data_IF_819496093129
#
_entry.id   IF_819496093129
#
_cell.length_a   1.000
_cell.length_b   1.000
_cell.length_c   1.000
_cell.angle_alpha   90.00
_cell.angle_beta   90.00
_cell.angle_gamma   90.00
#
_symmetry.space_group_name_H-M   'P 1'
#
loop_
_entity.id
_entity.type
_entity.pdbx_description
1 polymer ?
#
# COMPACT_ATOMS: atom_id res chain seq x y z
N UNK A 1 19.56 -23.66 38.62
CA UNK A 1 18.25 -24.63 38.65
C UNK A 1 17.32 -23.69 38.30
N UNK A 2 16.96 -23.28 36.96
CA UNK A 2 16.22 -23.85 36.00
C UNK A 2 14.89 -23.72 36.76
N UNK A 3 13.74 -22.73 36.19
CA UNK A 3 13.22 -23.28 35.07
C UNK A 3 11.46 -23.35 35.11
N UNK A 4 10.69 -22.53 34.98
CA UNK A 4 9.23 -23.02 34.20
C UNK A 4 8.77 -21.97 33.66
N UNK A 5 8.55 -20.70 32.68
CA UNK A 5 7.96 -20.04 32.67
C UNK A 5 7.13 -20.95 31.05
N UNK A 6 6.00 -21.20 31.08
CA UNK A 6 5.39 -21.81 29.57
C UNK A 6 3.83 -21.42 30.20
N UNK A 7 3.07 -20.74 28.93
CA UNK A 7 3.35 -20.92 27.25
C UNK A 7 2.04 -20.13 27.20
N UNK A 8 1.99 -18.73 26.85
CA UNK A 8 0.60 -18.50 26.29
C UNK A 8 0.97 -18.26 24.76
N UNK A 9 0.62 -19.43 24.50
CA UNK A 9 1.19 -19.68 23.19
C UNK A 9 -0.20 -18.40 21.95
N UNK A 10 0.34 -17.64 21.90
CA UNK A 10 -0.56 -16.55 21.47
C UNK A 10 -0.81 -17.20 19.72
N UNK A 11 -2.18 -17.60 19.31
CA UNK A 11 -2.53 -17.83 18.19
C UNK A 11 -1.90 -17.31 16.74
N UNK A 12 -1.49 -15.87 17.10
CA UNK A 12 -0.56 -15.16 16.05
C UNK A 12 0.35 -15.88 15.78
N UNK A 13 1.34 -16.73 16.53
CA UNK A 13 2.11 -17.24 15.68
C UNK A 13 2.11 -18.05 14.73
N UNK A 14 0.58 -19.08 14.29
CA UNK A 14 0.58 -19.78 13.95
C UNK A 14 0.30 -19.36 12.02
N UNK A 15 0.39 -17.77 11.99
CA UNK A 15 -0.36 -17.12 11.08
C UNK A 15 0.34 -16.21 9.95
N UNK A 16 1.78 -16.50 11.17
CA UNK A 16 2.77 -15.57 10.62
C UNK A 16 3.02 -14.09 10.90
N UNK A 17 2.06 -13.40 11.17
CA UNK A 17 1.46 -12.04 12.16
C UNK A 17 2.23 -11.60 12.93
N UNK A 18 3.05 -10.37 12.75
CA UNK A 18 3.54 -9.65 13.53
C UNK A 18 2.82 -9.57 14.86
N UNK A 19 3.42 -9.31 15.89
CA UNK A 19 2.66 -9.41 17.45
C UNK A 19 2.35 -7.68 17.42
N UNK A 20 0.45 -7.63 17.97
CA UNK A 20 0.23 -5.93 17.45
C UNK A 20 0.09 -5.08 18.44
N UNK A 21 2.08 -4.43 18.48
CA UNK A 21 2.54 -3.25 19.25
C UNK A 21 2.11 -2.17 18.31
N UNK A 22 1.97 -0.87 18.92
CA UNK A 22 1.95 0.58 18.55
C UNK A 22 2.88 0.46 16.91
N UNK A 23 4.20 -0.10 16.75
CA UNK A 23 4.61 -0.07 16.06
C UNK A 23 4.92 -0.83 14.63
N UNK A 24 3.95 -2.63 14.86
CA UNK A 24 3.76 -2.98 13.89
C UNK A 24 2.64 -2.68 13.73
N UNK A 25 1.53 -1.70 14.65
CA UNK A 25 0.21 -1.34 13.86
C UNK A 25 0.57 -0.66 12.92
N UNK A 26 1.32 0.48 12.83
CA UNK A 26 1.63 1.71 12.19
C UNK A 26 2.73 1.36 11.01
N UNK A 27 3.41 0.19 11.11
CA UNK A 27 4.33 -0.18 9.75
C UNK A 27 4.52 -1.67 9.54
N UNK A 28 3.39 -2.10 10.02
CA UNK A 28 2.66 -3.27 9.10
C UNK A 28 1.90 -3.54 9.16
N UNK A 29 0.75 -3.21 9.47
CA UNK A 29 -0.92 -3.44 9.09
C UNK A 29 -1.35 -2.05 8.23
N UNK A 30 -1.01 -1.04 8.52
CA UNK A 30 -1.26 0.01 7.86
C UNK A 30 -0.92 0.04 6.24
N UNK A 31 0.18 -0.10 6.26
CA UNK A 31 0.58 -0.70 4.87
C UNK A 31 0.12 -1.92 4.08
N UNK A 32 -0.45 -2.78 4.73
CA UNK A 32 -1.00 -3.89 4.37
C UNK A 32 -2.40 -3.55 3.99
N UNK A 33 -3.01 -2.54 4.99
CA UNK A 33 -4.38 -1.67 4.66
C UNK A 33 -4.22 -0.92 3.98
N UNK A 34 -3.60 0.06 3.06
CA UNK A 34 -3.04 0.76 2.39
C UNK A 34 -2.93 0.06 1.44
N UNK A 35 -2.44 -1.30 0.74
CA UNK A 35 -2.43 -1.98 -0.37
C UNK A 35 -3.76 -2.58 -0.39
N UNK A 36 -4.19 -3.04 0.54
CA UNK A 36 -5.68 -3.05 0.04
C UNK A 36 -6.93 -2.08 -0.37
N UNK A 37 -6.79 -0.96 0.02
CA UNK A 37 -7.37 0.20 -0.01
C UNK A 37 -7.06 0.80 -1.60
N UNK A 38 -5.67 0.53 -2.06
CA UNK A 38 -5.25 0.78 -3.41
C UNK A 38 -5.84 0.03 -4.67
N UNK A 39 -6.26 -1.42 -3.90
CA UNK A 39 -6.63 -2.51 -5.33
C UNK A 39 -7.72 -2.06 -4.91
N UNK A 40 -8.98 -2.06 -4.16
CA UNK A 40 -10.00 -1.49 -4.29
C UNK A 40 -10.59 -0.29 -5.14
N UNK A 41 -9.59 0.55 -4.45
CA UNK A 41 -9.20 1.76 -5.70
C UNK A 41 -9.41 1.38 -7.13
N UNK A 42 -8.33 0.59 -7.29
CA UNK A 42 -8.11 0.10 -9.01
C UNK A 42 -9.81 -0.92 -9.60
N UNK A 43 -10.20 -1.16 -8.82
CA UNK A 43 -11.58 -1.42 -8.73
C UNK A 43 -12.36 -0.47 -8.90
N UNK A 44 -12.47 0.67 -8.01
CA UNK A 44 -13.34 1.74 -8.12
C UNK A 44 -13.24 2.31 -9.49
N UNK A 45 -12.15 2.85 -10.00
CA UNK A 45 -11.45 3.50 -11.46
C UNK A 45 -11.99 3.02 -12.61
N UNK A 46 -11.75 2.12 -12.43
CA UNK A 46 -11.87 0.37 -13.65
C UNK A 46 -13.31 0.18 -13.92
N UNK A 47 -14.22 0.05 -12.58
CA UNK A 47 -15.54 -0.42 -12.39
C UNK A 47 -16.39 0.14 -11.96
N UNK A 48 -17.03 1.68 -11.84
CA UNK A 48 -17.72 2.10 -10.66
C UNK A 48 -19.08 1.49 -10.40
N UNK A 49 -18.89 1.08 -10.95
CA UNK A 49 -20.63 0.37 -11.21
C UNK A 49 -21.05 -0.79 -9.81
N UNK A 50 -20.00 -1.70 -9.45
CA UNK A 50 -19.41 -2.38 -8.84
C UNK A 50 -19.29 -1.53 -7.03
N UNK A 51 -19.03 -0.41 -6.96
CA UNK A 51 -18.94 0.21 -5.93
C UNK A 51 -20.10 0.57 -5.64
N UNK A 52 -20.99 1.01 -6.40
CA UNK A 52 -22.07 1.69 -6.15
C UNK A 52 -23.07 1.10 -6.10
N UNK A 53 -22.80 -0.40 -6.55
CA UNK A 53 -24.20 -1.66 -5.96
C UNK A 53 -23.59 -1.86 -4.59
N UNK A 54 -22.40 -1.80 -3.99
CA UNK A 54 -21.96 -2.87 -2.59
C UNK A 54 -22.51 -1.72 -1.96
N UNK A 55 -22.20 -0.30 -2.13
CA UNK A 55 -22.18 1.06 -1.24
C UNK A 55 -22.61 2.91 -2.01
N UNK A 56 -23.91 2.60 -1.87
CA UNK A 56 -24.73 3.14 -2.64
C UNK A 56 -24.59 4.84 -2.09
N UNK A 57 -24.27 5.03 -0.51
CA UNK A 57 -24.42 6.36 0.20
C UNK A 57 -23.12 6.92 0.56
N UNK A 58 -22.11 6.35 0.51
CA UNK A 58 -20.65 7.00 1.05
C UNK A 58 -19.44 7.29 0.20
N UNK A 59 -19.14 8.32 0.22
CA UNK A 59 -17.61 8.71 -1.21
C UNK A 59 -16.63 7.90 -0.52
N UNK A 60 -16.42 6.72 -0.57
CA UNK A 60 -15.64 5.88 -0.25
C UNK A 60 -14.48 6.02 -1.03
N UNK A 61 -14.45 6.13 -2.40
CA UNK A 61 -13.20 6.40 -3.06
C UNK A 61 -12.13 7.36 -2.38
N UNK A 62 -12.73 8.48 -1.52
CA UNK A 62 -12.00 9.18 -0.70
C UNK A 62 -11.52 8.76 0.31
N UNK A 63 -11.88 8.12 1.15
CA UNK A 63 -11.49 7.01 2.38
C UNK A 63 -10.78 6.13 1.65
N UNK A 64 -10.98 5.12 0.03
CA UNK A 64 -10.12 4.40 0.37
C UNK A 64 -8.85 5.39 -0.51
N UNK A 65 -8.79 6.42 -0.72
CA UNK A 65 -7.16 6.95 -1.62
C UNK A 65 -6.32 7.18 -0.48
N UNK A 66 -7.50 7.93 0.68
CA UNK A 66 -6.81 8.59 2.05
C UNK A 66 -5.79 7.31 2.81
N UNK A 67 -6.77 6.14 2.75
CA UNK A 67 -6.07 4.99 3.79
C UNK A 67 -4.57 4.29 2.70
N UNK A 68 -4.60 4.85 1.05
CA UNK A 68 -3.78 4.29 0.13
C UNK A 68 -2.68 5.64 0.81
N UNK A 69 -2.77 6.74 0.85
CA UNK A 69 -2.08 7.41 0.43
C UNK A 69 -1.02 7.27 2.12
N UNK A 70 -2.04 7.45 2.97
CA UNK A 70 -1.38 6.64 4.57
C UNK A 70 -0.72 5.61 4.57
N UNK A 71 -1.10 4.48 4.07
CA UNK A 71 -0.37 3.34 4.15
C UNK A 71 0.98 3.20 2.92
N UNK A 72 0.74 3.72 2.05
CA UNK A 72 2.27 4.11 1.38
C UNK A 72 3.15 5.07 1.63
N UNK A 73 2.37 6.05 2.45
CA UNK A 73 3.56 7.36 2.87
C UNK A 73 3.94 6.64 4.30
N UNK A 74 3.52 5.77 4.92
CA UNK A 74 3.96 5.30 5.94
C UNK A 74 4.93 4.86 5.61
N UNK A 75 4.84 3.34 4.57
CA UNK A 75 5.73 2.52 3.80
C UNK A 75 6.88 3.25 3.33
N UNK A 76 6.79 4.20 2.55
CA UNK A 76 7.78 5.06 2.04
C UNK A 76 8.67 6.33 3.47
N UNK A 77 8.32 6.44 4.45
CA UNK A 77 8.64 6.62 6.27
C UNK A 77 9.58 5.75 6.19
N UNK A 78 9.14 4.82 6.37
CA UNK A 78 10.04 3.91 7.33
C UNK A 78 10.91 2.80 6.45
N UNK A 79 11.16 3.40 4.98
CA UNK A 79 12.63 3.19 4.40
C UNK A 79 14.06 3.22 4.95
N UNK A 80 14.90 3.06 4.41
CA UNK A 80 16.52 3.09 4.96
C UNK A 80 16.88 4.21 3.97
N UNK A 81 16.46 4.53 2.58
CA UNK A 81 17.40 4.98 2.23
C UNK A 81 16.71 6.79 2.59
N UNK A 82 15.68 6.92 3.18
CA UNK A 82 15.29 8.27 3.79
C UNK A 82 15.81 8.59 5.39
N UNK A 83 16.55 7.26 6.10
CA UNK A 83 17.13 7.73 7.16
C UNK A 83 17.86 8.80 7.20
N UNK A 84 18.80 9.27 6.02
CA UNK A 84 19.67 10.05 5.84
C UNK A 84 19.33 11.57 6.10
N UNK A 85 17.90 11.59 5.57
CA UNK A 85 17.27 12.54 5.88
C UNK A 85 16.60 13.37 7.22
N UNK A 86 16.45 14.45 7.16
CA UNK A 86 15.88 15.51 8.41
C UNK A 86 14.38 14.90 8.35
N UNK A 87 14.14 14.69 9.71
CA UNK A 87 12.65 14.03 10.44
C UNK A 87 11.61 15.05 9.07
N UNK A 88 12.05 15.99 8.67
CA UNK A 88 10.80 17.00 7.89
C UNK A 88 10.35 16.54 6.53
N UNK A 89 12.32 16.31 5.94
CA UNK A 89 12.29 15.88 4.53
C UNK A 89 12.00 14.80 4.59
N UNK A 90 12.39 13.54 5.63
CA UNK A 90 11.69 12.63 5.21
C UNK A 90 10.42 12.34 5.22
N UNK A 91 9.36 13.29 6.14
CA UNK A 91 7.85 13.22 6.19
C UNK A 91 7.53 13.92 4.52
N UNK A 92 8.27 15.29 3.95
CA UNK A 92 7.86 15.35 2.67
C UNK A 92 8.09 14.62 1.62
N UNK A 93 9.03 13.99 1.60
CA UNK A 93 9.47 13.34 0.33
C UNK A 93 8.55 11.71 0.66
N UNK A 94 8.21 11.26 1.62
CA UNK A 94 7.36 9.92 1.60
C UNK A 94 6.03 10.44 1.42
N UNK A 95 5.52 11.86 1.52
CA UNK A 95 4.16 12.42 1.16
C UNK A 95 4.53 12.43 -0.46
N UNK A 96 4.82 13.52 -1.23
CA UNK A 96 5.13 13.22 -2.23
C UNK A 96 5.18 11.89 -3.31
N UNK A 97 6.27 10.94 -2.54
CA UNK A 97 5.86 9.90 -3.27
C UNK A 97 4.70 9.02 -3.18
N UNK A 98 4.26 8.73 -2.10
CA UNK A 98 2.67 8.47 -1.89
C UNK A 98 1.76 9.37 -2.96
N UNK A 99 1.69 10.18 -2.66
CA UNK A 99 0.62 11.30 -3.75
C UNK A 99 1.05 10.99 -5.12
N UNK A 100 2.17 11.33 -5.55
CA UNK A 100 2.83 10.69 -6.96
C UNK A 100 2.18 9.53 -7.74
N UNK A 101 2.55 8.70 -6.59
CA UNK A 101 2.35 6.98 -6.91
C UNK A 101 1.07 7.10 -7.01
N UNK A 102 0.39 7.26 -6.17
CA UNK A 102 -1.35 7.11 -5.68
C UNK A 102 -2.46 7.49 -7.25
N UNK A 103 -1.59 8.96 -7.41
CA UNK A 103 -2.52 9.74 -8.25
C UNK A 103 -1.90 9.46 -9.74
N UNK A 104 -0.86 8.67 -10.10
CA UNK A 104 -0.29 8.27 -11.34
C UNK A 104 -0.89 7.29 -11.66
N UNK A 105 -1.03 6.05 -10.52
CA UNK A 105 -1.82 4.83 -11.04
C UNK A 105 -3.30 5.02 -11.25
N UNK A 106 -3.89 6.15 -10.59
CA UNK A 106 -5.24 6.81 -10.99
C UNK A 106 -5.49 6.93 -12.40
N UNK A 107 -4.50 7.69 -12.70
CA UNK A 107 -4.54 8.05 -14.28
C UNK A 107 -4.02 7.04 -15.51
N UNK A 108 -3.30 6.33 -14.64
CA UNK A 108 -3.06 4.93 -15.84
C UNK A 108 -4.67 3.86 -15.86
N UNK A 109 -4.97 3.82 -14.77
CA UNK A 109 -6.19 3.04 -14.74
C UNK A 109 -7.65 3.88 -15.72
N UNK A 110 -7.57 5.40 -15.66
CA UNK A 110 -8.33 6.17 -16.21
C UNK A 110 -8.15 5.65 -17.66
N UNK A 111 -6.85 6.05 -18.27
CA UNK A 111 -6.42 5.50 -19.69
C UNK A 111 -7.06 4.22 -19.76
N UNK A 112 -6.46 3.14 -18.98
CA UNK A 112 -6.68 1.95 -19.41
C UNK A 112 -8.57 1.81 -19.41
N UNK A 113 -9.30 2.36 -18.11
CA UNK A 113 -10.71 2.32 -19.22
C UNK A 113 -11.05 2.39 -19.74
N UNK A 114 -10.40 3.71 -20.91
CA UNK A 114 -10.78 4.27 -22.09
C UNK A 114 -10.44 3.19 -22.55
N UNK A 115 -9.61 2.13 -22.70
CA UNK A 115 -9.09 1.51 -23.89
C UNK A 115 -9.87 -0.18 -23.63
N UNK A 116 -10.06 -0.43 -22.37
CA UNK A 116 -10.70 -2.10 -22.28
C UNK A 116 -12.48 -1.95 -23.05
N UNK A 117 -12.81 -2.83 -23.62
CA UNK A 117 -14.49 -2.67 -24.04
C UNK A 117 -15.48 -2.49 -22.54
N UNK A 118 -16.45 -2.59 -22.66
CA UNK A 118 -17.01 -2.46 -21.75
C UNK A 118 -17.56 -3.47 -21.03
N UNK A 119 -16.40 -4.88 -20.91
CA UNK A 119 -16.95 -5.90 -20.29
C UNK A 119 -16.58 -5.89 -18.76
N UNK A 120 -17.51 -5.68 -17.70
CA UNK A 120 -17.26 -5.65 -16.29
C UNK A 120 -16.40 -6.56 -15.46
N UNK A 121 -16.21 -7.75 -15.78
CA UNK A 121 -15.07 -8.68 -15.28
C UNK A 121 -13.90 -8.80 -15.87
N UNK A 122 -13.90 -8.01 -17.40
CA UNK A 122 -12.20 -8.08 -17.84
C UNK A 122 -11.61 -6.70 -17.00
N UNK A 123 -12.52 -5.14 -16.98
CA UNK A 123 -12.34 -4.38 -16.20
C UNK A 123 -11.67 -4.86 -14.93
N UNK A 124 -12.52 -5.78 -14.18
CA UNK A 124 -11.74 -6.02 -12.90
C UNK A 124 -10.38 -6.94 -13.30
N UNK A 125 -10.52 -7.31 -13.39
CA UNK A 125 -9.20 -8.14 -13.83
C UNK A 125 -8.01 -7.06 -14.02
N UNK A 126 -8.28 -6.40 -15.23
CA UNK A 126 -7.27 -5.35 -15.46
C UNK A 126 -7.03 -4.44 -14.01
N UNK A 127 -8.22 -4.13 -13.63
CA UNK A 127 -7.27 -3.07 -12.58
C UNK A 127 -7.01 -3.50 -11.71
N UNK A 128 -7.23 -5.13 -11.02
CA UNK A 128 -6.36 -5.46 -9.68
C UNK A 128 -5.27 -6.18 -10.60
N UNK A 129 -4.71 -7.06 -11.88
CA UNK A 129 -3.86 -6.87 -12.49
C UNK A 129 -2.84 -5.70 -12.49
N UNK A 130 -3.28 -4.75 -13.02
CA UNK A 130 -2.70 -3.63 -13.09
C UNK A 130 -1.77 -2.60 -11.76
N UNK A 131 -2.67 -2.98 -11.15
CA UNK A 131 -2.78 -2.45 -9.60
C UNK A 131 -1.57 -3.49 -8.67
N UNK A 132 -1.96 -4.86 -8.93
CA UNK A 132 -0.62 -5.64 -8.08
C UNK A 132 0.33 -5.82 -9.01
N UNK A 133 0.47 -5.29 -10.28
CA UNK A 133 1.68 -4.77 -11.18
C UNK A 133 2.49 -3.37 -10.66
N UNK A 134 1.75 -2.67 -10.72
CA UNK A 134 2.10 -1.08 -10.45
C UNK A 134 2.81 -0.87 -8.50
N UNK A 135 1.85 -1.70 -7.81
CA UNK A 135 2.85 -2.14 -6.48
C UNK A 135 3.31 -2.90 -6.05
N UNK A 136 3.88 -3.83 -7.05
CA UNK A 136 5.48 -4.49 -7.37
C UNK A 136 6.63 -4.02 -7.54
N UNK A 137 6.19 -3.04 -8.88
CA UNK A 137 6.95 -2.40 -9.33
C UNK A 137 7.24 -1.16 -8.24
N UNK A 138 6.52 -0.59 -7.91
CA UNK A 138 6.86 0.75 -6.74
C UNK A 138 7.90 0.16 -5.67
N UNK A 139 7.34 -0.85 -4.97
CA UNK A 139 8.27 -2.02 -4.08
C UNK A 139 9.11 -2.37 -4.72
N UNK A 140 9.81 -2.79 -6.09
CA UNK A 140 10.91 -3.15 -6.42
C UNK A 140 12.00 -2.16 -6.50
N UNK A 141 11.37 -0.89 -7.17
CA UNK A 141 11.86 0.50 -7.13
C UNK A 141 12.51 0.76 -5.85
N UNK A 142 11.80 0.81 -4.89
CA UNK A 142 12.13 1.28 -3.21
C UNK A 142 13.06 0.26 -3.16
N UNK A 143 13.18 -0.82 -3.03
CA UNK A 143 13.90 -1.59 -2.68
C UNK A 143 15.15 -2.12 -3.34
N UNK A 144 15.64 -1.43 -4.39
CA UNK A 144 16.69 -1.10 -5.56
C UNK A 144 17.04 0.20 -4.52
N UNK A 145 16.34 1.27 -4.48
CA UNK A 145 16.79 2.49 -4.25
C UNK A 145 17.70 2.28 -3.07
N UNK A 146 16.74 1.68 -1.99
CA UNK A 146 17.27 0.80 -0.57
C UNK A 146 18.77 0.67 -0.73
N UNK A 147 19.00 -0.38 -1.38
CA UNK A 147 20.03 -1.09 -2.05
C UNK A 147 21.25 -0.12 -2.07
N UNK A 148 21.30 0.64 -3.00
CA UNK A 148 21.94 1.71 -3.22
C UNK A 148 22.46 2.46 -2.12
N UNK A 149 21.72 2.69 -1.19
CA UNK A 149 21.66 3.42 0.42
C UNK A 149 22.28 3.07 0.86
N UNK A 150 22.54 1.18 1.12
CA UNK A 150 23.50 0.63 1.77
C UNK A 150 24.26 0.77 1.57
N UNK A 151 24.91 0.89 0.59
CA UNK A 151 26.21 0.41 -0.23
C UNK A 151 27.08 1.85 -0.45
N UNK A 152 26.08 2.95 -0.43
CA UNK A 152 27.17 3.97 -0.24
C UNK A 152 27.32 4.75 1.33
N UNK A 153 27.38 3.78 2.22
CA UNK A 153 28.25 4.00 3.86
C UNK A 153 29.58 4.37 3.91
N UNK A 154 30.53 4.85 3.88
CA UNK A 154 31.73 4.70 3.92
C UNK A 154 32.07 3.90 5.07
#
# INVERSE_FOLDING_TARGET
MTSAAEVHESVCGKLGLKPITGNNVLFYYAPIQGALSYTALSINVMNPSLILRLFPKRDITNILLINTLLGSGLYLYNRPHLKSATKQQRVLYSIFGAVSFSMGSVLIWAILRSLVPENVPLCTICGVGTGLALMKLGSDYVEHVDSLAKTAKP
#
